data_IF_883068714733
#
_entry.id   IF_883068714733
#
_cell.length_a   1.000
_cell.length_b   1.000
_cell.length_c   1.000
_cell.angle_alpha   90.00
_cell.angle_beta   90.00
_cell.angle_gamma   90.00
#
_symmetry.space_group_name_H-M   'P 1'
#
loop_
_entity.id
_entity.type
_entity.pdbx_description
1 polymer ?
#
# COMPACT_ATOMS: atom_id res chain seq x y z
N UNK A 1 -12.76 -2.27 -2.82
CA UNK A 1 -11.75 -3.19 -2.84
C UNK A 1 -10.42 -2.64 -2.93
N UNK A 2 -9.58 -3.32 -2.81
CA UNK A 2 -8.02 -2.18 -2.60
C UNK A 2 -7.68 -1.87 -3.81
N UNK A 3 -7.66 -0.99 -4.32
CA UNK A 3 -7.44 -0.72 -6.08
C UNK A 3 -5.74 -1.27 -6.37
N UNK A 4 -5.36 -1.70 -6.10
CA UNK A 4 -4.11 -2.50 -6.27
C UNK A 4 -3.35 -3.76 -6.80
N UNK A 5 -2.73 -3.83 -8.06
CA UNK A 5 -2.48 -5.35 -8.14
C UNK A 5 -1.09 -6.02 -6.82
N UNK A 6 -1.76 -6.84 -6.65
CA UNK A 6 -0.84 -7.66 -5.51
C UNK A 6 -0.77 -9.23 -6.47
N UNK A 7 0.66 -9.75 -6.17
CA UNK A 7 1.24 -11.08 -6.18
C UNK A 7 0.30 -12.12 -6.23
N UNK A 8 0.20 -12.93 -7.31
CA UNK A 8 -0.93 -13.67 -7.64
C UNK A 8 -0.82 -14.87 -6.06
N UNK A 9 -0.17 -14.86 -5.60
CA UNK A 9 0.17 -16.35 -4.19
C UNK A 9 -0.47 -15.32 -3.28
N UNK A 10 0.06 -13.91 -2.95
CA UNK A 10 -0.79 -13.21 -1.53
C UNK A 10 -2.20 -13.03 -2.09
N UNK A 11 -2.41 -12.77 -3.42
CA UNK A 11 -4.12 -12.48 -3.59
C UNK A 11 -4.87 -13.35 -3.17
N UNK A 12 -4.63 -14.59 -3.63
CA UNK A 12 -5.19 -16.21 -2.97
C UNK A 12 -4.72 -16.69 -1.36
N UNK A 13 -3.67 -15.90 -0.53
CA UNK A 13 -4.17 -16.09 0.86
C UNK A 13 -5.11 -15.14 1.51
N UNK A 14 -5.24 -13.73 0.71
CA UNK A 14 -6.58 -13.03 1.46
C UNK A 14 -7.77 -13.46 1.19
N UNK A 15 -7.84 -14.61 0.21
CA UNK A 15 -9.02 -14.86 -0.74
C UNK A 15 -9.42 -16.00 0.24
N UNK A 16 -8.79 -17.28 0.52
CA UNK A 16 -8.91 -17.79 1.37
C UNK A 16 -9.28 -17.66 3.38
N UNK A 17 -8.20 -16.46 2.96
CA UNK A 17 -8.56 -15.32 4.45
C UNK A 17 -10.19 -14.90 5.04
N UNK A 18 -10.41 -14.18 3.74
CA UNK A 18 -11.79 -13.62 3.36
C UNK A 18 -12.86 -14.83 3.83
N UNK A 19 -12.38 -15.60 2.97
CA UNK A 19 -13.69 -17.29 2.90
C UNK A 19 -13.70 -17.59 4.51
N UNK A 20 -12.67 -18.33 5.03
CA UNK A 20 -12.70 -18.20 6.59
C UNK A 20 -13.14 -17.19 7.74
N UNK A 21 -13.39 -15.92 7.19
CA UNK A 21 -13.45 -15.20 8.17
C UNK A 21 -14.89 -14.62 8.02
N UNK A 22 -15.25 -14.64 7.10
CA UNK A 22 -16.52 -14.03 6.61
C UNK A 22 -16.23 -12.43 6.19
N UNK A 23 -15.30 -11.82 6.18
CA UNK A 23 -14.53 -10.60 5.70
C UNK A 23 -14.57 -10.44 4.96
N UNK A 24 -14.33 -9.27 4.17
CA UNK A 24 -14.02 -8.90 2.68
C UNK A 24 -12.41 -8.57 2.73
N UNK A 25 -11.90 -9.05 1.78
CA UNK A 25 -10.20 -9.15 1.64
C UNK A 25 -9.14 -7.60 2.57
N UNK A 26 -10.39 -6.50 1.62
CA UNK A 26 -9.75 -5.05 2.02
C UNK A 26 -10.03 -5.10 3.96
N UNK A 27 -10.71 -5.65 4.34
CA UNK A 27 -10.56 -5.88 5.87
C UNK A 27 -9.15 -6.35 6.59
N UNK A 28 -9.02 -7.58 6.11
CA UNK A 28 -7.56 -8.34 6.12
C UNK A 28 -6.42 -7.18 5.66
N UNK A 29 -6.30 -7.07 4.46
CA UNK A 29 -5.64 -6.16 4.18
C UNK A 29 -5.51 -4.44 4.82
N UNK A 30 -6.23 -4.51 5.49
CA UNK A 30 -6.25 -2.76 6.27
C UNK A 30 -5.47 -3.37 7.97
N UNK A 31 -5.62 -4.30 8.15
CA UNK A 31 -5.85 -4.73 9.78
C UNK A 31 -4.16 -5.43 8.98
N UNK A 32 -3.64 -5.77 8.40
CA UNK A 32 -2.20 -6.27 7.87
C UNK A 32 -0.92 -5.25 8.08
N UNK A 33 -1.95 -4.47 7.42
CA UNK A 33 -0.83 -2.69 7.49
C UNK A 33 -1.00 -2.30 8.24
N UNK A 34 -2.16 -2.22 9.32
CA UNK A 34 -2.28 -1.70 10.73
C UNK A 34 -0.89 -2.11 11.56
N UNK A 35 -1.08 -3.32 11.80
CA UNK A 35 0.03 -4.25 12.47
C UNK A 35 1.32 -4.04 12.09
N UNK A 36 1.65 -3.98 10.95
CA UNK A 36 2.89 -3.71 10.36
C UNK A 36 3.35 -2.32 10.74
N UNK A 37 2.53 -1.52 10.71
CA UNK A 37 2.91 -0.28 11.17
C UNK A 37 2.81 0.11 12.72
N UNK A 38 1.97 -0.45 13.54
CA UNK A 38 2.16 -0.35 14.85
C UNK A 38 3.79 -1.23 15.36
N UNK A 39 3.99 -2.37 14.83
CA UNK A 39 5.28 -3.44 15.11
C UNK A 39 6.52 -2.69 14.69
N UNK A 40 6.69 -1.46 13.14
CA UNK A 40 7.55 -1.72 12.86
C UNK A 40 7.79 0.53 12.84
N UNK A 41 7.34 0.48 13.77
CA UNK A 41 7.02 2.18 14.07
C UNK A 41 8.59 2.99 13.44
N UNK A 42 9.48 2.11 13.52
CA UNK A 42 10.69 2.84 12.78
C UNK A 42 10.79 2.22 11.38
N UNK A 43 10.67 1.23 10.44
CA UNK A 43 10.08 0.70 9.64
C UNK A 43 9.12 1.89 8.46
N UNK A 44 8.19 2.44 9.63
CA UNK A 44 6.71 3.15 8.87
C UNK A 44 7.62 4.40 8.38
N UNK A 45 8.53 4.91 9.77
CA UNK A 45 9.09 6.04 9.00
C UNK A 45 9.96 6.55 8.28
N UNK A 46 10.67 4.92 7.57
CA UNK A 46 11.60 4.94 6.77
C UNK A 46 10.86 4.83 5.58
N UNK A 47 9.99 4.64 5.58
CA UNK A 47 8.92 4.20 4.66
C UNK A 47 8.23 5.84 4.03
N UNK A 48 7.57 6.41 5.10
CA UNK A 48 6.95 7.53 4.23
C UNK A 48 8.12 8.59 4.16
N UNK A 49 9.33 8.67 4.57
CA UNK A 49 10.58 9.49 4.10
C UNK A 49 10.97 8.99 2.22
N UNK A 50 10.67 7.82 2.38
CA UNK A 50 10.68 7.14 0.61
C UNK A 50 9.54 7.89 0.21
N UNK A 51 8.61 7.58 0.24
CA UNK A 51 7.23 7.93 -0.22
C UNK A 51 7.54 9.85 -0.66
N UNK A 52 7.58 10.13 0.50
CA UNK A 52 8.11 12.01 0.11
C UNK A 52 9.11 12.48 -0.75
N UNK A 53 9.88 11.57 -0.81
CA UNK A 53 10.78 11.96 -1.74
C UNK A 53 10.62 11.21 -2.88
N UNK A 54 9.71 10.36 -3.67
CA UNK A 54 9.15 9.99 -4.62
C UNK A 54 8.24 11.04 -4.89
N UNK A 55 7.50 11.46 -4.02
CA UNK A 55 6.48 12.42 -4.92
C UNK A 55 6.79 13.56 -5.09
N UNK A 56 8.33 14.15 -4.19
CA UNK A 56 9.23 15.43 -5.45
C UNK A 56 9.48 15.36 -6.62
N UNK A 57 9.67 13.81 -7.19
CA UNK A 57 10.57 13.86 -8.16
C UNK A 57 9.15 13.31 -9.25
N UNK A 58 8.10 12.78 -9.24
CA UNK A 58 7.13 12.96 -10.18
C UNK A 58 6.37 14.09 -10.42
N UNK A 59 6.24 15.15 -9.33
CA UNK A 59 5.32 15.97 -9.47
C UNK A 59 6.11 17.39 -10.06
N UNK A 60 7.63 16.91 -10.19
CA UNK A 60 8.43 17.90 -11.06
C UNK A 60 8.28 17.59 -12.60
N UNK A 61 8.13 16.52 -12.91
CA UNK A 61 8.18 15.69 -13.99
C UNK A 61 7.27 15.74 -14.77
N UNK A 62 6.09 16.22 -14.50
CA UNK A 62 4.49 16.17 -14.82
C UNK A 62 4.70 17.72 -15.25
N UNK A 63 4.80 18.56 -14.10
CA UNK A 63 4.42 19.88 -14.90
C UNK A 63 5.57 20.63 -15.38
N UNK A 64 6.53 19.89 -16.09
CA UNK A 64 7.34 20.77 -17.32
C UNK A 64 6.92 20.71 -18.77
N UNK A 65 5.72 19.70 -18.82
CA UNK A 65 5.14 19.60 -20.11
C UNK A 65 4.10 20.72 -20.41
N UNK A 66 3.51 21.30 -19.61
CA UNK A 66 2.62 22.34 -19.40
C UNK A 66 2.73 24.25 -19.85
N UNK A 67 4.03 24.12 -19.49
CA UNK A 67 4.69 25.46 -19.91
C UNK A 67 4.99 26.05 -21.23
N UNK A 68 3.99 26.42 -22.09
CA UNK A 68 3.95 26.40 -23.54
C UNK A 68 2.84 27.25 -23.92
#
# INVERSE_FOLDING_TARGET
>A
MLGIRLERRLEAQLEALAERSGKPKSYHARVAIRRYLLTNEDEAKRQSLLVSTAEDEDFESDTRGWTK
#
